data_IF_155361639881
#
_entry.id   IF_155361639881
#
_cell.length_a   1.000
_cell.length_b   1.000
_cell.length_c   1.000
_cell.angle_alpha   90.00
_cell.angle_beta   90.00
_cell.angle_gamma   90.00
#
_symmetry.space_group_name_H-M   'P 1'
#
loop_
_entity.id
_entity.type
_entity.pdbx_description
1 polymer ?
#
# COMPACT_ATOMS: atom_id res chain seq x y z
N UNK A 1 -9.33 24.63 -40.40
CA UNK A 1 -9.64 23.53 -39.43
C UNK A 1 -10.64 24.67 -38.61
N UNK A 2 -11.75 24.77 -37.85
CA UNK A 2 -12.36 26.02 -37.13
C UNK A 2 -12.62 25.01 -35.55
N UNK A 3 -12.09 25.46 -34.51
CA UNK A 3 -11.67 24.52 -33.39
C UNK A 3 -12.92 24.48 -32.57
N UNK A 4 -13.68 25.12 -32.74
CA UNK A 4 -15.09 25.64 -32.38
C UNK A 4 -16.12 24.09 -32.47
N UNK A 5 -15.93 23.49 -34.03
CA UNK A 5 -16.36 22.65 -34.66
C UNK A 5 -16.26 21.27 -34.23
N UNK A 6 -15.27 21.43 -33.93
CA UNK A 6 -14.22 19.77 -33.51
C UNK A 6 -14.86 19.34 -32.00
N UNK A 7 -14.99 20.59 -31.33
CA UNK A 7 -16.12 20.56 -29.63
C UNK A 7 -17.69 19.72 -29.79
N UNK A 8 -18.21 20.62 -30.76
CA UNK A 8 -19.46 20.26 -30.87
C UNK A 8 -19.95 18.65 -31.10
N UNK A 9 -19.19 17.91 -32.20
CA UNK A 9 -19.23 17.02 -32.81
C UNK A 9 -19.12 15.89 -31.96
N UNK A 10 -17.95 15.79 -30.66
CA UNK A 10 -17.97 14.80 -29.82
C UNK A 10 -19.04 15.71 -28.76
N UNK A 11 -20.01 16.26 -28.79
CA UNK A 11 -20.95 16.45 -27.25
C UNK A 11 -22.36 15.61 -28.01
N UNK A 12 -22.23 15.63 -29.47
CA UNK A 12 -23.60 14.68 -29.66
C UNK A 12 -23.44 13.19 -29.88
N UNK A 13 -22.46 12.83 -29.57
CA UNK A 13 -21.88 11.42 -29.46
C UNK A 13 -21.88 10.79 -28.67
N UNK A 14 -22.45 11.50 -27.73
CA UNK A 14 -22.47 10.91 -25.91
C UNK A 14 -23.92 10.89 -25.45
N UNK A 15 -24.88 11.53 -26.99
CA UNK A 15 -26.42 11.15 -26.11
C UNK A 15 -26.90 9.88 -27.17
N UNK A 16 -25.64 9.09 -27.52
CA UNK A 16 -26.86 8.03 -28.58
C UNK A 16 -26.58 6.80 -27.58
N UNK A 17 -27.96 6.09 -27.37
CA UNK A 17 -27.44 4.67 -26.88
C UNK A 17 -26.85 3.77 -26.07
N UNK A 18 -27.64 3.90 -24.07
CA UNK A 18 -27.40 2.11 -23.57
C UNK A 18 -28.39 1.57 -24.13
N UNK A 19 -27.65 0.40 -24.09
CA UNK A 19 -28.58 -0.64 -24.72
C UNK A 19 -29.41 -1.32 -23.11
N UNK A 20 -30.67 -1.82 -23.83
CA UNK A 20 -32.03 -2.30 -22.72
C UNK A 20 -31.49 -2.94 -21.78
N UNK A 21 -31.51 -2.53 -20.27
CA UNK A 21 -31.45 -3.39 -19.42
C UNK A 21 -31.58 -5.06 -19.84
N UNK A 22 -30.46 -6.19 -19.91
CA UNK A 22 -31.25 -7.73 -19.34
C UNK A 22 -31.37 -7.90 -17.73
N UNK A 23 -32.25 -8.15 -17.33
CA UNK A 23 -32.86 -8.68 -16.33
C UNK A 23 -32.11 -10.32 -15.99
N UNK A 24 -30.94 -10.46 -15.72
CA UNK A 24 -30.75 -11.94 -15.34
C UNK A 24 -30.39 -11.89 -13.96
N UNK A 25 -31.07 -12.40 -12.68
CA UNK A 25 -30.66 -12.97 -11.89
C UNK A 25 -29.62 -12.25 -11.02
N UNK A 26 -30.32 -11.18 -10.16
CA UNK A 26 -28.99 -10.40 -9.05
C UNK A 26 -29.07 -11.09 -7.72
N UNK A 27 -29.07 -12.21 -7.53
CA UNK A 27 -28.81 -12.68 -6.39
C UNK A 27 -27.52 -13.26 -6.00
N UNK A 28 -27.04 -13.59 -7.12
CA UNK A 28 -25.48 -14.44 -7.16
C UNK A 28 -24.07 -13.17 -7.34
N UNK A 29 -24.77 -12.45 -8.14
CA UNK A 29 -23.58 -11.21 -8.33
C UNK A 29 -23.29 -10.36 -7.13
N UNK A 30 -24.25 -10.04 -6.48
CA UNK A 30 -24.55 -9.08 -5.30
C UNK A 30 -23.57 -9.64 -3.95
N UNK A 31 -23.89 -10.92 -4.18
CA UNK A 31 -23.15 -11.63 -3.12
C UNK A 31 -21.51 -11.70 -3.68
N UNK A 32 -21.16 -12.15 -4.69
CA UNK A 32 -19.92 -12.12 -5.30
C UNK A 32 -19.22 -10.57 -4.71
N UNK A 33 -19.84 -9.90 -5.86
CA UNK A 33 -19.46 -8.16 -5.69
C UNK A 33 -19.14 -7.67 -3.84
N UNK A 34 -19.57 -8.15 -2.83
CA UNK A 34 -19.92 -7.85 -1.39
C UNK A 34 -18.87 -8.43 -0.68
N UNK A 35 -18.09 -9.94 -1.34
CA UNK A 35 -17.00 -10.14 -0.67
C UNK A 35 -15.80 -9.50 -1.77
N UNK A 36 -15.64 -9.33 -2.97
CA UNK A 36 -14.42 -8.73 -2.93
C UNK A 36 -14.29 -7.31 -2.78
N UNK A 37 -15.50 -6.86 -2.31
CA UNK A 37 -15.23 -5.34 -1.50
C UNK A 37 -14.71 -5.64 -0.19
N UNK A 38 -15.07 -6.45 0.49
CA UNK A 38 -14.51 -7.19 1.93
C UNK A 38 -13.16 -6.88 2.45
N UNK A 39 -12.83 -8.36 1.68
CA UNK A 39 -11.03 -8.18 1.40
C UNK A 39 -9.84 -6.92 1.35
N UNK A 40 -10.80 -6.52 -0.11
CA UNK A 40 -10.02 -4.90 -0.69
C UNK A 40 -10.65 -3.85 0.62
N UNK A 41 -11.85 -3.79 1.06
CA UNK A 41 -11.43 -2.87 2.15
C UNK A 41 -10.84 -2.92 3.36
N UNK A 42 -10.38 -4.26 3.92
CA UNK A 42 -9.29 -5.25 4.87
C UNK A 42 -8.03 -4.15 4.80
N UNK A 43 -7.77 -4.96 2.99
CA UNK A 43 -6.27 -4.63 2.89
C UNK A 43 -6.14 -3.35 2.98
N UNK A 44 -6.91 -2.48 2.73
CA UNK A 44 -6.76 -0.97 2.50
C UNK A 44 -6.89 -0.35 3.73
N UNK A 45 -7.32 -1.06 4.67
CA UNK A 45 -8.00 -0.54 6.54
C UNK A 45 -6.04 -0.72 6.94
N UNK A 46 -5.79 -2.46 6.79
CA UNK A 46 -4.55 -2.90 6.94
C UNK A 46 -3.40 -1.96 6.74
N UNK A 47 -3.42 -1.75 5.69
CA UNK A 47 -2.12 -0.86 4.76
C UNK A 47 -1.99 0.56 5.60
N UNK A 48 -3.46 1.29 5.71
CA UNK A 48 -3.10 2.54 6.32
C UNK A 48 -2.95 2.38 7.67
N UNK A 49 -3.57 1.09 8.96
CA UNK A 49 -2.88 1.00 10.12
C UNK A 49 -1.80 1.33 10.59
N UNK A 50 -0.72 0.54 9.40
CA UNK A 50 0.39 -0.13 9.50
C UNK A 50 1.29 1.17 8.95
N UNK A 51 1.13 1.92 7.91
CA UNK A 51 1.36 3.88 7.69
C UNK A 51 1.26 4.29 8.78
N UNK A 52 0.35 3.98 9.79
CA UNK A 52 0.37 4.80 11.04
C UNK A 52 1.10 4.51 11.70
N UNK A 53 1.70 3.16 11.99
CA UNK A 53 2.72 3.05 13.20
C UNK A 53 3.96 3.87 13.41
N UNK A 54 4.21 4.19 14.69
CA UNK A 54 5.39 4.75 14.69
C UNK A 54 6.00 4.33 16.70
N UNK A 55 7.34 4.49 15.65
CA UNK A 55 8.06 4.15 17.38
C UNK A 55 7.97 5.46 18.51
N UNK A 56 8.09 5.50 19.72
CA UNK A 56 7.60 6.30 20.83
C UNK A 56 9.04 7.07 20.76
N UNK A 57 10.20 6.72 20.47
CA UNK A 57 11.14 7.29 20.36
C UNK A 57 12.35 8.13 19.39
N UNK A 58 11.02 8.84 18.60
CA UNK A 58 11.79 8.95 16.65
C UNK A 58 11.84 10.15 17.10
N UNK A 59 13.36 10.61 17.19
CA UNK A 59 13.90 12.28 16.79
C UNK A 59 14.46 12.28 15.57
N UNK A 60 13.52 13.31 15.05
CA UNK A 60 14.01 13.70 13.70
C UNK A 60 15.09 13.42 12.51
N UNK A 61 16.40 13.31 13.25
CA UNK A 61 17.11 12.83 12.87
C UNK A 61 18.22 11.64 13.06
N UNK A 62 17.47 10.90 14.47
CA UNK A 62 18.30 9.80 14.80
C UNK A 62 17.67 8.53 13.86
N UNK A 63 16.45 8.41 12.94
CA UNK A 63 16.20 7.53 12.34
C UNK A 63 16.95 6.44 11.58
N UNK A 64 18.28 6.93 11.44
CA UNK A 64 19.32 6.29 11.01
C UNK A 64 21.04 6.00 12.13
N UNK A 65 20.23 5.93 13.34
CA UNK A 65 21.67 5.88 13.84
C UNK A 65 22.19 4.81 12.82
N UNK A 66 24.10 5.03 12.88
CA UNK A 66 24.29 3.96 12.16
C UNK A 66 23.84 2.55 11.30
N UNK A 67 23.81 3.23 10.56
CA UNK A 67 22.77 2.22 9.04
C UNK A 67 23.48 0.74 9.71
N UNK A 68 22.20 0.04 9.25
CA UNK A 68 22.37 -1.32 9.24
C UNK A 68 22.67 -2.29 10.80
N UNK A 69 22.29 -2.50 11.42
CA UNK A 69 22.98 -3.51 12.53
C UNK A 69 22.69 -4.85 11.05
N UNK A 70 24.07 -5.66 11.15
CA UNK A 70 23.46 -6.93 10.44
C UNK A 70 22.60 -8.13 11.01
N UNK A 71 21.78 -7.90 10.66
CA UNK A 71 20.53 -8.31 10.46
C UNK A 71 20.08 -9.21 9.33
N UNK A 72 19.55 -10.14 9.82
CA UNK A 72 19.23 -12.34 8.55
C UNK A 72 17.64 -11.31 8.56
N UNK A 73 17.01 -11.25 7.12
CA UNK A 73 15.89 -11.20 6.54
C UNK A 73 15.13 -11.78 7.91
N UNK A 74 15.22 -13.11 8.48
CA UNK A 74 14.55 -14.01 9.11
C UNK A 74 14.12 -12.84 10.40
N UNK A 75 15.46 -12.41 10.97
CA UNK A 75 15.47 -11.85 12.36
C UNK A 75 14.73 -10.40 12.22
N UNK A 76 15.11 -9.90 11.00
CA UNK A 76 14.75 -8.85 10.62
C UNK A 76 12.90 -8.75 10.02
N UNK A 77 12.05 -9.75 9.96
CA UNK A 77 10.74 -10.44 9.61
C UNK A 77 10.70 -10.21 11.18
N UNK A 78 10.47 -10.90 12.20
CA UNK A 78 10.33 -11.33 13.14
C UNK A 78 10.82 -9.73 14.11
N UNK A 79 11.38 -9.02 13.70
CA UNK A 79 11.71 -8.06 14.94
C UNK A 79 11.60 -6.52 14.03
N UNK A 80 10.50 -6.32 13.21
CA UNK A 80 10.79 -5.24 12.32
C UNK A 80 11.28 -4.21 12.83
N UNK A 81 11.02 -3.59 14.01
CA UNK A 81 11.59 -1.97 14.80
C UNK A 81 13.12 -2.67 14.92
N UNK A 82 13.66 -3.21 14.89
CA UNK A 82 15.27 -3.23 15.43
C UNK A 82 15.77 -3.05 13.73
N UNK A 83 15.35 -3.29 12.40
CA UNK A 83 15.68 -2.62 11.29
C UNK A 83 15.94 -1.47 11.18
N UNK A 84 14.71 -0.68 11.66
CA UNK A 84 14.30 0.90 11.32
C UNK A 84 13.44 1.15 12.18
N UNK A 85 13.59 2.48 12.52
CA UNK A 85 12.49 2.77 13.48
C UNK A 85 11.22 3.47 12.61
N UNK A 86 10.25 2.97 13.03
CA UNK A 86 8.83 3.29 12.24
C UNK A 86 9.02 5.02 12.34
N UNK A 87 8.89 5.59 11.61
CA UNK A 87 9.11 6.98 11.30
C UNK A 87 7.45 7.64 10.70
N UNK A 88 6.96 8.80 10.53
CA UNK A 88 6.16 8.93 9.39
C UNK A 88 6.52 9.55 8.36
N UNK A 89 5.84 9.02 7.23
CA UNK A 89 6.57 9.44 5.90
C UNK A 89 6.21 10.99 5.62
N UNK A 90 7.47 11.60 5.43
CA UNK A 90 6.95 12.76 4.46
C UNK A 90 6.99 12.71 3.23
N UNK A 91 6.15 13.32 2.17
CA UNK A 91 5.14 13.72 1.06
C UNK A 91 5.32 15.17 1.07
N UNK A 92 5.85 15.94 1.21
CA UNK A 92 6.10 17.35 1.15
C UNK A 92 6.66 17.24 -0.40
N UNK A 93 7.43 16.76 -0.64
CA UNK A 93 8.53 17.05 -1.98
C UNK A 93 9.05 18.55 -1.86
N UNK A 94 9.72 18.94 -0.61
CA UNK A 94 10.25 20.35 -0.41
C UNK A 94 11.60 20.25 -0.93
N UNK A 95 12.46 19.05 -1.30
CA UNK A 95 13.82 18.73 -1.78
C UNK A 95 14.05 17.76 -2.03
N UNK A 96 14.98 18.20 -3.46
CA UNK A 96 15.30 17.20 -4.30
C UNK A 96 15.89 16.02 -3.25
N UNK A 97 15.72 14.11 -3.97
CA UNK A 97 15.94 13.30 -2.65
C UNK A 97 17.57 12.88 -3.12
N UNK A 98 18.11 12.86 -1.47
CA UNK A 98 19.66 12.69 -1.67
C UNK A 98 19.54 10.87 -1.45
N UNK A 99 20.96 10.74 -1.71
CA UNK A 99 21.23 9.03 -1.48
C UNK A 99 21.03 8.21 -0.20
N UNK A 100 20.61 9.27 1.14
CA UNK A 100 20.64 8.60 1.76
C UNK A 100 18.20 8.45 2.64
N UNK A 101 17.90 9.61 1.49
CA UNK A 101 16.87 9.27 1.68
C UNK A 101 16.29 7.89 0.50
N UNK A 102 16.97 7.87 -0.48
CA UNK A 102 16.53 6.42 -1.11
C UNK A 102 16.72 5.44 0.39
N UNK A 103 18.14 4.48 0.96
CA UNK A 103 18.56 4.03 1.32
C UNK A 103 17.47 3.69 2.70
N UNK A 104 16.67 5.20 2.89
CA UNK A 104 15.72 5.33 4.42
C UNK A 104 14.18 5.17 3.58
N UNK A 105 14.18 4.92 2.73
CA UNK A 105 12.62 5.07 2.26
C UNK A 105 13.10 2.92 1.90
N UNK A 106 14.11 2.53 1.63
CA UNK A 106 14.45 0.86 1.06
C UNK A 106 14.01 0.30 2.70
N UNK A 107 15.05 0.68 3.46
CA UNK A 107 14.30 -0.26 5.00
C UNK A 107 13.38 0.46 5.51
N UNK A 108 12.84 1.36 5.61
CA UNK A 108 10.91 2.00 5.51
C UNK A 108 10.52 0.93 5.01
N UNK A 109 10.44 1.07 3.74
CA UNK A 109 9.51 -0.32 3.03
C UNK A 109 9.55 -1.50 3.28
N UNK A 110 10.91 -2.45 4.23
CA UNK A 110 10.88 -3.33 4.48
C UNK A 110 10.24 -3.51 5.49
N UNK A 111 10.43 -2.75 6.26
CA UNK A 111 9.82 -2.59 7.96
C UNK A 111 7.92 -2.68 7.92
N UNK A 112 7.41 -1.48 6.96
CA UNK A 112 6.40 -1.50 6.45
C UNK A 112 5.18 -2.68 5.94
N UNK A 113 6.50 -3.55 4.89
CA UNK A 113 5.57 -4.71 4.34
C UNK A 113 5.96 -6.14 5.11
N UNK A 114 7.18 -6.00 6.14
CA UNK A 114 6.81 -7.17 7.64
C UNK A 114 5.78 -6.63 8.34
N UNK A 115 5.62 -5.53 8.69
CA UNK A 115 4.52 -5.19 9.72
C UNK A 115 2.80 -5.49 9.24
N UNK A 116 2.42 -4.72 7.66
CA UNK A 116 1.47 -5.59 7.15
C UNK A 116 1.48 -6.87 6.92
N UNK A 117 2.09 -7.65 6.38
CA UNK A 117 2.08 -9.18 5.93
C UNK A 117 1.80 -10.00 7.66
N UNK A 118 2.70 -9.65 9.02
CA UNK A 118 2.10 -9.85 10.10
C UNK A 118 1.11 -9.08 10.43
N UNK A 119 0.29 -8.66 9.58
CA UNK A 119 -0.69 -7.85 10.17
C UNK A 119 -2.02 -8.82 9.77
N UNK A 120 -1.67 -10.03 8.55
CA UNK A 120 -2.63 -10.62 8.16
C UNK A 120 -3.03 -12.12 8.74
N UNK A 121 -3.68 -12.61 9.31
CA UNK A 121 -3.59 -13.64 10.18
C UNK A 121 -3.44 -15.05 9.11
N UNK A 122 -3.92 -14.63 8.11
CA UNK A 122 -3.24 -16.53 7.32
C UNK A 122 -1.58 -16.49 6.88
N UNK A 123 -1.02 -15.60 6.96
CA UNK A 123 0.55 -15.03 6.53
C UNK A 123 1.30 -15.75 8.05
N UNK A 124 0.74 -15.68 9.42
CA UNK A 124 0.99 -15.72 10.89
C UNK A 124 1.36 -17.45 10.89
N UNK A 125 0.28 -17.74 10.29
CA UNK A 125 0.52 -18.89 10.38
C UNK A 125 1.24 -20.10 9.74
N UNK A 126 2.21 -19.23 8.67
CA UNK A 126 2.89 -19.61 8.13
C UNK A 126 3.77 -19.98 8.87
N UNK A 127 5.20 -21.45 8.41
CA UNK A 127 6.23 -21.31 9.04
C UNK A 127 7.20 -20.34 8.83
N UNK A 128 8.15 -20.22 9.51
CA UNK A 128 9.40 -19.18 9.45
C UNK A 128 10.19 -19.03 7.61
N UNK A 129 10.61 -20.78 7.83
CA UNK A 129 11.09 -20.10 6.27
C UNK A 129 10.09 -19.91 4.94
N UNK A 130 8.97 -20.18 5.25
CA UNK A 130 7.61 -19.82 4.45
C UNK A 130 7.43 -18.49 4.69
N UNK A 131 7.48 -17.97 5.25
CA UNK A 131 7.25 -16.47 5.65
C UNK A 131 8.50 -15.49 4.63
N UNK A 132 9.85 -15.98 4.87
CA UNK A 132 11.03 -15.57 4.78
C UNK A 132 11.10 -15.67 3.07
N UNK A 133 10.15 -16.39 2.38
CA UNK A 133 10.67 -16.94 1.11
C UNK A 133 9.25 -15.76 -0.07
N UNK A 134 7.99 -16.00 0.61
CA UNK A 134 7.11 -14.88 -0.17
C UNK A 134 7.47 -13.59 -0.07
#
# INVERSE_FOLDING_TARGET
MNPKHVREERNKQERIERPPEVQCSDAETVRQQSEENSITLFLCALERQTEMLTDDDVKGNDVMGEWSRDISITFGLQNPQLVIKRSPMDWSCTRIMQANDLYKQWYRAFVLHADWAMGIPDFRVLSLEDQVHL
#
